data_IF_669223823155
#
_entry.id   IF_669223823155
#
_cell.length_a   1.000
_cell.length_b   1.000
_cell.length_c   1.000
_cell.angle_alpha   90.00
_cell.angle_beta   90.00
_cell.angle_gamma   90.00
#
_symmetry.space_group_name_H-M   'P 1'
#
loop_
_entity.id
_entity.type
_entity.pdbx_description
1 polymer ?
#
# COMPACT_ATOMS: atom_id res chain seq x y z
N UNK A 1 18.67 3.60 -2.48
CA UNK A 1 17.52 4.20 -2.41
C UNK A 1 16.44 3.63 -2.65
N UNK A 2 15.48 3.95 -1.90
CA UNK A 2 13.96 2.87 -1.97
C UNK A 2 13.40 3.31 -3.44
N UNK A 3 13.10 1.97 -3.80
CA UNK A 3 12.68 1.22 -5.26
C UNK A 3 11.04 0.75 -4.67
N UNK A 4 10.47 2.01 -4.64
CA UNK A 4 9.24 1.49 -4.76
C UNK A 4 8.79 2.17 -5.75
N UNK A 5 7.94 1.66 -6.72
CA UNK A 5 7.76 1.76 -8.54
C UNK A 5 6.13 2.02 -8.17
N UNK A 6 5.60 3.87 -8.47
CA UNK A 6 4.71 4.09 -9.30
C UNK A 6 4.52 3.83 -10.48
N UNK A 7 3.92 2.64 -10.77
CA UNK A 7 3.23 2.72 -12.27
C UNK A 7 3.44 1.60 -12.64
N UNK A 8 3.35 1.23 -14.61
CA UNK A 8 3.18 -0.15 -15.48
C UNK A 8 4.26 -1.16 -14.81
N UNK A 9 3.62 -2.30 -14.12
CA UNK A 9 4.69 -3.15 -14.10
C UNK A 9 5.91 -3.41 -14.93
N UNK A 10 7.14 -3.12 -14.22
CA UNK A 10 8.60 -3.62 -15.50
C UNK A 10 8.63 -5.03 -15.07
N UNK A 11 10.17 -5.83 -15.61
CA UNK A 11 10.32 -6.94 -15.71
C UNK A 11 10.74 -7.26 -14.79
N UNK A 12 11.33 -6.21 -13.64
CA UNK A 12 11.89 -5.85 -12.79
C UNK A 12 10.89 -6.45 -11.24
N UNK A 13 9.79 -6.07 -11.38
CA UNK A 13 8.97 -6.29 -10.94
C UNK A 13 8.52 -7.73 -10.79
N UNK A 14 8.82 -8.77 -11.53
CA UNK A 14 8.32 -10.16 -11.76
C UNK A 14 8.71 -10.80 -10.79
N UNK A 15 7.80 -11.61 -10.09
CA UNK A 15 8.35 -12.37 -8.73
C UNK A 15 8.72 -11.76 -7.27
N UNK A 16 8.49 -10.30 -7.15
CA UNK A 16 8.09 -9.67 -6.23
C UNK A 16 7.03 -9.44 -5.46
N UNK A 17 6.92 -8.34 -4.31
CA UNK A 17 5.20 -8.68 -3.50
C UNK A 17 4.66 -6.97 -4.43
N UNK A 18 3.53 -7.30 -4.75
CA UNK A 18 2.91 -6.30 -5.58
C UNK A 18 1.68 -6.20 -3.27
N UNK A 19 1.42 -4.95 -3.22
CA UNK A 19 0.33 -4.54 -2.30
C UNK A 19 -0.68 -4.01 -2.89
N UNK A 20 -1.96 -4.51 -2.95
CA UNK A 20 -3.43 -3.49 -3.47
C UNK A 20 -3.85 -2.29 -2.11
N UNK A 21 -4.01 -1.27 -2.07
CA UNK A 21 -4.95 -0.95 -1.27
C UNK A 21 -6.30 -0.39 -1.64
N UNK A 22 -7.38 -0.44 -0.81
CA UNK A 22 -8.63 -0.02 -1.70
C UNK A 22 -9.19 0.47 -0.55
N UNK A 23 -9.51 1.79 -0.21
CA UNK A 23 -10.50 2.44 0.66
C UNK A 23 -11.67 2.45 0.16
N UNK A 24 -12.68 2.10 0.95
CA UNK A 24 -14.69 2.75 1.24
C UNK A 24 -14.42 3.91 0.91
N UNK A 25 -13.87 5.24 1.26
CA UNK A 25 -14.10 6.12 1.50
C UNK A 25 -13.31 7.09 0.93
N UNK A 26 -13.72 8.61 -0.44
CA UNK A 26 -13.19 9.02 -1.49
C UNK A 26 -12.25 10.02 -0.47
N UNK A 27 -13.06 10.33 0.59
CA UNK A 27 -12.56 11.54 1.82
C UNK A 27 -11.67 11.56 2.50
N UNK A 28 -10.76 10.17 3.12
CA UNK A 28 -10.36 9.84 3.89
C UNK A 28 -9.17 10.12 3.44
N UNK A 29 -8.34 10.69 4.46
CA UNK A 29 -6.76 11.35 4.86
C UNK A 29 -6.33 10.37 5.32
N UNK A 30 -4.86 9.82 4.77
CA UNK A 30 -4.07 9.03 5.98
C UNK A 30 -2.73 8.77 4.85
N UNK A 31 -1.53 8.40 5.48
CA UNK A 31 -0.24 8.16 5.68
C UNK A 31 0.04 7.01 5.22
N UNK A 32 0.36 6.16 3.94
CA UNK A 32 1.27 4.71 4.20
C UNK A 32 2.38 4.87 4.21
N UNK A 33 3.15 4.33 5.24
CA UNK A 33 4.61 4.44 5.35
C UNK A 33 5.18 3.22 5.36
N UNK A 34 6.56 2.96 4.66
CA UNK A 34 6.90 1.87 4.04
C UNK A 34 8.01 2.12 4.90
N UNK A 35 8.40 0.71 5.67
CA UNK A 35 9.71 0.62 6.18
C UNK A 35 10.40 -0.15 5.78
N UNK A 36 11.44 -0.40 4.95
CA UNK A 36 12.36 -1.42 4.82
C UNK A 36 13.28 -2.38 5.68
N UNK A 37 13.57 -3.35 5.89
CA UNK A 37 14.71 -3.90 6.56
C UNK A 37 15.77 -3.60 7.34
N UNK A 38 16.45 -2.03 6.06
CA UNK A 38 17.38 -1.18 6.80
C UNK A 38 16.69 -0.45 7.77
N UNK A 39 15.17 -0.28 7.70
CA UNK A 39 14.66 0.65 8.64
C UNK A 39 14.80 2.41 8.11
N UNK A 40 14.90 2.37 6.56
CA UNK A 40 14.38 3.61 6.06
C UNK A 40 13.23 3.07 5.65
N UNK A 41 12.24 4.22 5.39
CA UNK A 41 10.89 4.48 5.21
C UNK A 41 10.78 5.75 3.61
N UNK A 42 9.50 5.22 3.28
CA UNK A 42 9.01 6.06 2.13
C UNK A 42 7.53 6.27 2.68
N UNK A 43 6.82 7.61 2.65
CA UNK A 43 5.34 8.10 3.02
C UNK A 43 4.85 8.26 1.42
N UNK A 44 3.96 7.73 1.63
CA UNK A 44 2.91 7.83 0.79
C UNK A 44 1.95 8.68 1.09
N UNK A 45 1.58 9.78 1.24
CA UNK A 45 0.28 10.48 1.53
C UNK A 45 -0.69 10.72 0.77
N UNK A 46 -2.01 10.50 1.12
CA UNK A 46 -3.32 10.97 0.64
C UNK A 46 -4.21 11.45 1.14
N UNK A 47 -3.68 12.62 1.43
CA UNK A 47 -4.41 14.09 1.96
C UNK A 47 -4.51 15.11 1.03
N UNK A 48 -6.08 16.06 1.47
CA UNK A 48 -5.98 17.60 0.26
C UNK A 48 -4.35 17.99 0.14
N UNK A 49 -3.83 18.56 0.85
CA UNK A 49 -2.70 19.29 1.14
C UNK A 49 -1.73 18.93 0.52
N UNK A 50 -1.18 17.59 0.10
CA UNK A 50 -0.52 16.94 -0.74
C UNK A 50 -0.85 16.44 -1.80
N UNK A 51 -2.22 15.94 -1.96
CA UNK A 51 -2.56 14.99 -2.85
C UNK A 51 -4.01 15.12 -3.70
N UNK A 52 -3.68 16.42 -3.62
CA UNK A 52 -5.30 17.35 -4.26
C UNK A 52 -5.75 16.53 -5.48
N UNK A 53 -5.01 16.48 -6.38
CA UNK A 53 -5.25 16.79 -7.79
C UNK A 53 -5.47 15.00 -7.93
N UNK A 54 -4.96 14.28 -7.33
CA UNK A 54 -5.35 12.40 -7.09
C UNK A 54 -6.32 12.61 -6.34
N UNK A 55 -6.85 13.31 -5.43
CA UNK A 55 -8.16 12.75 -4.87
C UNK A 55 -9.20 13.52 -5.52
N UNK A 56 -8.91 14.61 -6.54
CA UNK A 56 -10.17 14.74 -7.35
C UNK A 56 -10.08 14.06 -8.37
N UNK A 57 -8.97 13.50 -9.12
CA UNK A 57 -9.07 12.21 -9.98
C UNK A 57 -9.85 11.17 -9.79
N UNK A 58 -9.70 10.54 -8.93
CA UNK A 58 -10.35 9.52 -8.04
C UNK A 58 -12.23 9.88 -7.99
N UNK A 59 -12.17 10.78 -7.41
CA UNK A 59 -14.30 11.75 -7.35
C UNK A 59 -14.62 11.20 -8.66
N UNK A 60 -13.88 11.79 -9.51
CA UNK A 60 -14.60 11.54 -11.39
C UNK A 60 -14.15 10.46 -11.78
N UNK A 61 -13.80 9.93 -11.51
CA UNK A 61 -13.93 8.49 -12.38
C UNK A 61 -13.94 7.25 -11.43
N UNK A 62 -14.50 7.45 -9.84
CA UNK A 62 -15.07 6.39 -9.31
C UNK A 62 -14.50 5.38 -8.36
N UNK A 63 -13.21 5.39 -8.73
CA UNK A 63 -11.99 4.56 -7.98
C UNK A 63 -11.20 5.22 -6.52
N UNK A 64 -10.96 4.12 -5.45
CA UNK A 64 -10.77 4.43 -4.30
C UNK A 64 -9.20 3.36 -3.85
N UNK A 65 -8.29 3.64 -4.62
CA UNK A 65 -6.75 2.27 -4.76
C UNK A 65 -6.09 2.95 -4.96
N UNK A 66 -5.06 2.12 -4.66
CA UNK A 66 -3.85 1.92 -5.10
C UNK A 66 -2.63 1.01 -5.04
N UNK A 67 -1.69 0.85 -5.81
CA UNK A 67 -0.78 -0.52 -5.74
C UNK A 67 0.42 0.26 -5.37
N UNK A 68 1.19 -0.80 -4.72
CA UNK A 68 2.81 -0.53 -4.45
C UNK A 68 3.32 -2.05 -4.73
N UNK A 69 4.91 -1.50 -5.62
CA UNK A 69 5.55 -2.62 -5.72
C UNK A 69 7.03 -2.87 -4.81
N UNK A 70 7.06 -3.65 -4.00
CA UNK A 70 8.43 -4.18 -3.93
C UNK A 70 9.07 -5.09 -4.58
N UNK A 71 9.82 -4.65 -5.08
CA UNK A 71 10.65 -5.61 -5.77
C UNK A 71 11.74 -6.92 -4.68
N UNK A 72 12.72 -7.60 -6.00
CA UNK A 72 13.08 -8.46 -5.12
C UNK A 72 14.91 -7.46 -4.86
N UNK A 73 15.05 -6.54 -5.00
CA UNK A 73 16.64 -5.76 -4.97
C UNK A 73 16.62 -5.96 -3.37
N UNK A 74 15.94 -5.92 -2.91
CA UNK A 74 15.90 -5.40 -0.79
C UNK A 74 14.96 -6.56 -0.45
N UNK A 75 15.97 -7.63 0.06
CA UNK A 75 15.07 -8.74 0.88
C UNK A 75 15.35 -8.41 2.43
N UNK A 76 14.20 -9.32 3.19
CA UNK A 76 13.57 -9.18 4.51
C UNK A 76 12.54 -8.61 4.40
N UNK A 77 12.56 -8.60 6.15
CA UNK A 77 10.89 -7.93 6.86
C UNK A 77 10.72 -6.27 6.43
N UNK A 78 9.43 -6.16 5.54
CA UNK A 78 8.47 -4.75 5.50
C UNK A 78 7.57 -4.82 6.27
N UNK A 79 7.85 -3.13 6.92
CA UNK A 79 6.46 -3.29 7.60
C UNK A 79 5.95 -2.11 6.99
N UNK A 80 4.65 -2.19 7.04
CA UNK A 80 3.46 -0.82 6.23
C UNK A 80 2.47 -0.63 7.21
N UNK A 81 3.02 1.02 7.67
CA UNK A 81 2.33 1.41 8.73
C UNK A 81 0.98 2.30 8.33
N UNK A 82 0.03 2.59 8.68
CA UNK A 82 -0.82 3.82 8.68
C UNK A 82 -1.18 4.58 9.48
N UNK A 83 -1.35 6.30 8.94
CA UNK A 83 -2.03 7.55 10.22
C UNK A 83 -2.99 7.56 9.56
N UNK A 84 -3.86 7.61 10.09
CA UNK A 84 -5.04 8.56 9.78
C UNK A 84 -5.52 9.19 10.49
N UNK A 85 -6.15 10.68 9.18
CA UNK A 85 -6.41 11.95 9.83
C UNK A 85 -7.60 12.15 9.80
N UNK A 86 -8.65 11.07 9.24
CA UNK A 86 -9.86 11.15 9.23
C UNK A 86 -10.72 11.54 7.79
N UNK A 87 -12.03 11.67 8.02
CA UNK A 87 -12.39 12.00 6.97
C UNK A 87 -13.60 12.60 6.94
N UNK A 88 -14.24 13.41 5.73
CA UNK A 88 -15.07 14.55 6.22
C UNK A 88 -16.88 14.03 5.79
N UNK A 89 -16.64 12.34 6.12
CA UNK A 89 -18.13 12.42 5.84
C UNK A 89 -18.55 11.26 7.05
N UNK A 90 -19.77 11.18 7.41
CA UNK A 90 -20.28 10.68 8.42
C UNK A 90 -20.12 8.85 8.72
N UNK A 91 -19.59 8.39 7.78
CA UNK A 91 -19.19 6.91 7.38
C UNK A 91 -17.96 6.46 7.97
N UNK A 92 -18.12 5.25 8.45
CA UNK A 92 -16.57 5.06 8.97
C UNK A 92 -15.74 4.75 7.57
N UNK A 93 -14.37 4.69 7.57
CA UNK A 93 -13.56 4.36 6.59
C UNK A 93 -13.09 2.93 7.04
N UNK A 94 -12.90 2.46 5.86
CA UNK A 94 -12.04 0.58 5.83
C UNK A 94 -11.15 1.25 5.03
N UNK A 95 -10.17 -0.05 5.20
CA UNK A 95 -9.09 0.12 4.02
C UNK A 95 -8.50 -1.63 3.97
N UNK A 96 -8.85 -2.00 2.73
CA UNK A 96 -8.47 -3.65 2.15
C UNK A 96 -7.24 -2.91 1.48
N UNK A 97 -6.34 -4.21 2.31
CA UNK A 97 -5.46 -4.65 1.65
C UNK A 97 -5.01 -5.79 0.96
N UNK A 98 -4.63 -6.38 -0.64
CA UNK A 98 -4.22 -7.12 -1.20
C UNK A 98 -2.75 -7.39 -1.40
N UNK A 99 -2.67 -8.74 -0.78
CA UNK A 99 -1.24 -8.87 -1.05
C UNK A 99 -0.77 -9.94 -2.08
N UNK A 100 -0.16 -9.84 -2.97
CA UNK A 100 0.05 -10.31 -4.05
C UNK A 100 1.31 -10.83 -3.83
N UNK A 101 1.96 -12.09 -3.33
CA UNK A 101 3.37 -12.61 -3.72
C UNK A 101 3.59 -13.42 -4.78
N UNK A 102 5.16 -13.25 -4.84
CA UNK A 102 5.86 -14.08 -6.08
C UNK A 102 4.88 -13.44 -7.52
N UNK A 103 4.44 -12.38 -7.30
CA UNK A 103 3.88 -11.73 -8.37
C UNK A 103 4.16 -11.67 -10.10
N UNK A 104 2.88 -11.66 -10.69
CA UNK A 104 3.28 -12.13 -12.05
C UNK A 104 4.03 -13.29 -12.68
N UNK A 105 4.51 -14.05 -11.50
CA UNK A 105 4.63 -15.89 -12.15
C UNK A 105 3.67 -16.55 -11.70
N UNK A 106 4.25 -17.90 -12.20
CA UNK A 106 3.05 -19.07 -12.02
C UNK A 106 2.98 -19.53 -10.79
N UNK A 107 3.57 -18.99 -9.61
CA UNK A 107 3.23 -19.05 -8.13
C UNK A 107 3.03 -17.93 -7.47
N UNK A 108 2.44 -17.00 -7.97
CA UNK A 108 1.31 -16.40 -7.44
C UNK A 108 0.50 -16.88 -6.46
N UNK A 109 0.28 -15.75 -5.37
CA UNK A 109 -0.37 -16.30 -4.43
C UNK A 109 -1.15 -15.15 -3.74
N UNK A 110 -2.19 -14.71 -3.06
CA UNK A 110 -3.02 -13.55 -2.82
C UNK A 110 -3.43 -14.01 -1.36
N UNK A 111 -3.25 -12.71 -0.62
CA UNK A 111 -3.89 -12.39 1.41
C UNK A 111 -4.54 -11.07 0.98
N UNK A 112 -5.89 -11.70 1.76
CA UNK A 112 -6.49 -10.14 1.86
C UNK A 112 -6.98 -9.88 3.21
N UNK A 113 -6.70 -8.41 3.91
CA UNK A 113 -7.11 -7.91 5.25
C UNK A 113 -7.77 -6.93 5.28
N UNK A 114 -8.65 -6.65 5.74
CA UNK A 114 -9.66 -5.70 6.12
C UNK A 114 -9.32 -4.43 7.64
N UNK A 115 -9.24 -3.36 7.48
CA UNK A 115 -8.72 -2.71 8.70
C UNK A 115 -9.85 -1.42 8.88
N UNK A 116 -10.44 -1.54 10.06
CA UNK A 116 -11.27 -0.32 10.28
C UNK A 116 -10.51 0.99 10.53
N UNK A 117 -10.63 1.88 9.76
CA UNK A 117 -9.88 3.31 10.22
C UNK A 117 -10.34 4.25 11.26
N UNK A 118 -10.43 4.30 12.51
CA UNK A 118 -11.05 4.94 13.99
C UNK A 118 -10.38 5.74 14.30
N UNK A 119 -8.94 5.35 14.73
CA UNK A 119 -7.97 6.51 15.74
C UNK A 119 -7.20 7.69 14.66
N UNK A 120 -7.87 8.43 15.03
CA UNK A 120 -7.06 9.65 14.12
C UNK A 120 -5.47 10.02 15.21
N UNK A 121 -4.64 10.11 13.80
CA UNK A 121 -3.08 11.13 14.36
C UNK A 121 -2.18 9.84 15.25
N UNK A 122 -2.98 8.28 14.60
CA UNK A 122 -1.77 7.42 15.78
C UNK A 122 -1.44 6.55 14.29
N UNK A 123 0.13 6.50 14.61
CA UNK A 123 0.51 5.40 13.50
C UNK A 123 0.33 3.93 13.93
N UNK A 124 -0.46 3.07 12.77
CA UNK A 124 -0.79 1.74 13.15
C UNK A 124 -0.41 0.79 12.02
N UNK A 125 0.53 -0.39 12.38
CA UNK A 125 1.22 -1.27 11.88
C UNK A 125 -0.35 -2.17 10.98
N UNK A 126 -0.08 -1.79 9.81
CA UNK A 126 -1.48 -2.56 9.30
C UNK A 126 -0.41 -4.05 8.54
N UNK A 127 0.69 -4.11 7.89
CA UNK A 127 0.88 -5.25 7.38
C UNK A 127 2.37 -5.31 7.64
N UNK A 128 3.01 -6.55 8.03
CA UNK A 128 4.35 -7.35 7.96
C UNK A 128 4.72 -8.24 6.99
N UNK A 129 5.59 -7.82 6.22
CA UNK A 129 5.57 -8.75 5.02
C UNK A 129 7.13 -9.16 5.15
N UNK A 130 7.76 -10.53 4.40
CA UNK A 130 8.38 -11.02 4.49
C UNK A 130 9.03 -11.23 2.51
N UNK A 131 9.70 -10.03 2.28
CA UNK A 131 10.36 -10.20 1.27
C UNK A 131 10.96 -11.12 0.62
N UNK A 132 11.37 -12.44 -0.61
CA UNK A 132 12.11 -13.18 -0.32
C UNK A 132 12.44 -13.79 -1.59
N UNK A 133 13.46 -14.51 -2.06
CA UNK A 133 13.70 -15.10 -3.56
C UNK A 133 12.71 -16.26 -3.29
N UNK A 134 11.79 -16.23 -4.01
CA UNK A 134 10.70 -17.59 -4.55
C UNK A 134 11.87 -18.61 -4.63
N UNK A 135 11.80 -19.75 -3.73
CA UNK A 135 12.75 -21.28 -4.05
C UNK A 135 11.66 -21.83 -5.18
N UNK A 136 11.88 -21.60 -6.50
CA UNK A 136 11.84 -22.77 -7.32
C UNK A 136 11.42 -24.00 -7.46
N UNK A 137 10.47 -25.27 -7.62
CA UNK A 137 10.57 -26.75 -7.42
C UNK A 137 11.17 -27.05 -8.72
#
# INVERSE_FOLDING_TARGET
ELKIEKGDVSESDIGGTRVLFEWNNTEAEFDLQFVNPDKHYFVWSHTLENEAERIYDEKIKGYSCEHFLIDKSLLGQWKINIKYFGNKAYNPTYMKATVYYDYGTSNERSEVQAFSLSEKDVNFELLTLINRVSVGK
#
